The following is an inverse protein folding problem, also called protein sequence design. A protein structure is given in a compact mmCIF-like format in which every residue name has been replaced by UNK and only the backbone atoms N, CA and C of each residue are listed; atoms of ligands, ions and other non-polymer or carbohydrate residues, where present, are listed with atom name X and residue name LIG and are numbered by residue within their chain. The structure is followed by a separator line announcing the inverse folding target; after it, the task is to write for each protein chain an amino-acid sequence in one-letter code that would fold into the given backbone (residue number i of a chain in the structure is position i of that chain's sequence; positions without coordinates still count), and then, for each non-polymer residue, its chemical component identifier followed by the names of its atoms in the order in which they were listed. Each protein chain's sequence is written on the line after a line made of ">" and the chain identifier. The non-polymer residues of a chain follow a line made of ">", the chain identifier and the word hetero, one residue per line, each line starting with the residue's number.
data_IF_266330321126
#
_entry.id   IF_266330321126
#
_cell.length_a   1.000
_cell.length_b   1.000
_cell.length_c   1.000
_cell.angle_alpha   90.00
_cell.angle_beta   90.00
_cell.angle_gamma   90.00
#
_symmetry.space_group_name_H-M   'P 1'
#
loop_
_entity.id
_entity.type
_entity.pdbx_description
1 polymer ?
#
# COMPACT_ATOMS: atom_id res chain seq x y z
N UNK A 1 24.72 13.21 -10.35
CA UNK A 1 23.62 14.58 -10.87
C UNK A 1 22.62 14.34 -9.50
N UNK A 2 23.03 15.46 -8.66
CA UNK A 2 21.92 15.98 -7.75
C UNK A 2 20.99 16.11 -7.90
N UNK A 3 19.43 15.86 -7.40
CA UNK A 3 18.41 16.92 -7.66
C UNK A 3 18.49 17.62 -7.10
N UNK A 4 18.25 18.80 -7.73
CA UNK A 4 17.78 19.99 -7.26
C UNK A 4 16.80 19.85 -6.71
N UNK A 5 16.52 20.64 -5.20
CA UNK A 5 15.35 20.87 -4.31
C UNK A 5 14.29 21.17 -4.22
N UNK A 6 14.13 21.96 -5.77
CA UNK A 6 13.59 23.36 -6.15
C UNK A 6 11.88 22.51 -7.14
N UNK A 7 11.92 21.44 -7.36
CA UNK A 7 11.29 20.60 -8.43
C UNK A 7 10.12 19.64 -7.93
N UNK A 8 10.11 19.49 -6.52
CA UNK A 8 8.95 18.48 -6.29
C UNK A 8 7.51 18.76 -5.16
N UNK A 9 6.59 18.67 -5.53
CA UNK A 9 5.35 19.17 -4.76
C UNK A 9 4.70 18.13 -3.39
N UNK A 10 6.06 17.72 -3.00
CA UNK A 10 5.47 17.01 -1.84
C UNK A 10 7.22 16.96 -0.54
N UNK A 11 6.47 16.56 0.64
CA UNK A 11 7.45 16.84 1.82
C UNK A 11 7.59 15.26 1.97
N UNK A 12 8.88 15.07 2.63
CA UNK A 12 9.45 13.91 3.29
C UNK A 12 9.62 13.95 4.53
N UNK A 13 8.88 13.02 5.21
CA UNK A 13 9.36 12.41 6.91
C UNK A 13 9.89 11.39 6.83
N UNK A 14 11.01 11.62 7.94
CA UNK A 14 12.03 10.45 8.12
C UNK A 14 11.39 10.43 9.56
N UNK A 15 11.17 8.94 9.65
CA UNK A 15 10.95 8.20 11.04
C UNK A 15 12.26 7.27 11.62
N UNK A 16 12.56 7.59 12.72
CA UNK A 16 13.52 6.65 12.89
C UNK A 16 13.51 5.89 14.74
N UNK A 17 13.66 4.23 14.09
CA UNK A 17 13.64 4.18 15.36
C UNK A 17 14.86 3.67 16.25
N UNK A 18 15.36 3.91 15.67
CA UNK A 18 17.48 3.40 16.15
C UNK A 18 17.85 4.82 16.33
N UNK A 19 18.88 5.54 17.61
CA UNK A 19 19.80 6.74 17.35
C UNK A 19 20.47 6.57 16.44
N UNK A 20 20.63 6.39 15.06
CA UNK A 20 21.09 6.52 14.05
C UNK A 20 20.66 8.09 14.11
N UNK A 21 22.96 8.71 13.69
CA UNK A 21 22.75 10.17 13.14
C UNK A 21 22.34 9.81 11.39
N UNK A 22 21.72 9.89 10.88
CA UNK A 22 20.86 10.35 9.92
C UNK A 22 21.76 11.40 9.19
N UNK A 23 22.39 11.63 7.85
CA UNK A 23 22.66 12.58 7.33
C UNK A 23 22.11 13.37 6.71
N UNK A 24 20.78 14.11 6.88
CA UNK A 24 19.85 14.73 6.75
C UNK A 24 20.20 15.48 5.51
N UNK A 25 20.93 15.43 4.26
CA UNK A 25 20.23 16.32 3.08
C UNK A 25 19.43 17.07 3.06
N UNK A 26 19.29 18.50 2.23
CA UNK A 26 18.27 19.17 1.96
C UNK A 26 17.27 17.89 1.68
N UNK A 27 17.09 16.85 1.50
CA UNK A 27 15.65 16.61 1.20
C UNK A 27 14.92 15.80 1.96
N UNK A 28 14.94 15.84 3.07
CA UNK A 28 14.43 15.27 4.11
C UNK A 28 13.83 16.84 5.19
N UNK A 29 12.49 16.84 5.20
CA UNK A 29 11.73 17.88 5.63
C UNK A 29 11.22 17.79 7.19
N UNK A 30 11.28 16.85 7.64
CA UNK A 30 10.81 16.44 8.70
C UNK A 30 11.43 14.86 9.50
N UNK A 31 11.77 15.69 10.28
CA UNK A 31 12.83 14.09 11.59
C UNK A 31 11.91 14.24 12.83
N UNK A 32 11.71 12.44 12.66
CA UNK A 32 10.55 12.03 13.85
C UNK A 32 11.72 10.89 14.55
N UNK A 33 11.82 10.78 15.74
CA UNK A 33 12.65 10.05 16.51
C UNK A 33 11.25 9.04 17.34
N UNK A 34 11.10 7.80 17.44
CA UNK A 34 10.03 7.06 17.93
C UNK A 34 10.47 5.57 17.77
N UNK A 35 10.85 5.05 19.05
CA UNK A 35 11.30 3.94 19.44
C UNK A 35 9.83 2.76 19.39
N UNK A 36 9.61 2.40 18.48
CA UNK A 36 8.26 1.56 18.48
C UNK A 36 8.21 0.87 17.02
N UNK A 37 6.87 0.44 16.56
CA UNK A 37 6.31 0.30 15.15
C UNK A 37 6.33 1.36 14.43
N UNK A 38 5.83 1.44 12.44
CA UNK A 38 5.69 2.10 11.78
C UNK A 38 4.91 2.92 12.41
N UNK A 39 3.17 1.97 12.72
CA UNK A 39 1.70 2.41 13.15
C UNK A 39 1.89 3.67 13.78
N UNK A 40 2.48 3.16 15.53
CA UNK A 40 2.40 3.91 16.45
C UNK A 40 3.54 5.21 16.26
N UNK A 41 4.37 5.07 15.78
CA UNK A 41 5.10 5.70 15.57
C UNK A 41 4.47 6.92 14.43
N UNK A 42 3.50 6.71 13.20
CA UNK A 42 2.59 7.91 13.10
C UNK A 42 1.82 8.53 13.52
N UNK A 43 1.59 7.41 14.40
CA UNK A 43 0.80 8.48 15.52
C UNK A 43 1.26 9.04 16.29
N UNK A 44 2.41 9.19 16.70
CA UNK A 44 3.11 9.84 17.72
C UNK A 44 3.49 11.36 16.53
N UNK A 45 3.92 10.99 15.45
CA UNK A 45 4.11 11.96 14.55
C UNK A 45 2.96 13.04 14.23
N UNK A 46 2.33 12.89 13.94
CA UNK A 46 0.68 13.45 13.94
C UNK A 46 -0.17 14.24 15.57
N UNK A 47 0.48 13.20 16.65
CA UNK A 47 0.14 14.11 17.81
C UNK A 47 0.98 15.08 17.97
N UNK A 48 2.31 15.18 17.82
CA UNK A 48 2.92 16.36 17.81
C UNK A 48 2.98 17.22 16.96
N UNK A 49 2.44 16.96 15.78
CA UNK A 49 2.65 18.10 14.31
C UNK A 49 1.25 17.97 13.94
N UNK A 50 0.06 18.22 14.52
CA UNK A 50 -1.29 18.05 13.78
C UNK A 50 -1.89 19.37 13.04
N UNK A 51 -0.67 20.02 12.82
CA UNK A 51 -1.04 21.33 11.75
C UNK A 51 -0.49 20.65 10.10
N UNK A 52 -0.12 19.87 10.52
CA UNK A 52 0.60 19.13 9.07
C UNK A 52 -0.27 17.70 8.68
N UNK A 53 -1.05 17.05 9.66
CA UNK A 53 -1.90 16.43 8.95
C UNK A 53 -3.41 16.99 8.17
N UNK A 54 -3.54 19.11 8.32
CA UNK A 54 -3.96 19.50 7.72
C UNK A 54 -3.63 20.32 6.26
N UNK A 55 -2.11 20.38 6.25
CA UNK A 55 -1.46 21.04 5.21
C UNK A 55 -1.57 19.84 3.92
N UNK A 56 -1.64 18.86 3.82
CA UNK A 56 -1.64 18.26 2.90
C UNK A 56 -3.00 17.32 2.66
N UNK A 57 -2.97 16.66 1.56
CA UNK A 57 -4.62 16.03 0.99
C UNK A 57 -4.17 14.45 0.88
N UNK A 58 -2.82 14.30 0.61
CA UNK A 58 -2.61 12.97 0.54
C UNK A 58 -1.16 12.38 1.65
N UNK A 59 -1.46 11.32 1.88
CA UNK A 59 -0.28 10.98 2.33
C UNK A 59 0.07 9.77 2.33
N UNK A 60 1.64 9.42 1.61
CA UNK A 60 2.14 8.00 1.20
C UNK A 60 2.71 7.28 2.74
N UNK A 61 2.24 6.32 3.31
CA UNK A 61 2.78 6.04 4.14
C UNK A 61 3.93 4.90 3.88
N UNK A 62 4.63 5.09 3.74
CA UNK A 62 5.83 3.76 3.00
C UNK A 62 7.16 3.16 4.24
N UNK A 63 7.10 1.93 3.87
CA UNK A 63 7.92 0.88 4.46
C UNK A 63 9.46 1.96 4.23
N UNK A 64 10.32 0.83 5.03
CA UNK A 64 11.94 1.11 4.68
C UNK A 64 12.41 0.12 3.81
N UNK A 65 11.49 -0.33 3.29
CA UNK A 65 12.62 -1.60 1.78
C UNK A 65 11.77 -1.70 0.66
N UNK A 66 10.86 -0.07 0.59
CA UNK A 66 10.36 -0.03 -0.67
C UNK A 66 11.16 0.83 -1.49
N UNK A 67 11.93 0.86 -2.74
CA UNK A 67 12.75 1.24 -3.91
C UNK A 67 11.46 2.61 -4.84
N UNK A 68 11.86 3.69 -4.18
CA UNK A 68 11.37 4.54 -5.48
C UNK A 68 12.49 5.59 -5.71
N UNK A 69 11.87 6.29 -6.50
CA UNK A 69 12.70 7.56 -7.19
C UNK A 69 11.60 8.84 -6.86
N UNK A 70 12.33 9.93 -6.59
CA UNK A 70 11.49 10.97 -6.51
C UNK A 70 10.49 11.52 -7.54
N UNK A 71 10.79 10.96 -8.77
CA UNK A 71 9.72 11.40 -10.27
C UNK A 71 8.64 9.83 -9.85
N UNK A 72 8.74 9.15 -9.82
CA UNK A 72 8.00 8.08 -9.04
C UNK A 72 6.74 8.51 -7.93
N UNK A 73 7.38 9.09 -7.05
CA UNK A 73 6.39 9.90 -6.23
C UNK A 73 5.85 10.72 -6.97
N UNK A 74 6.40 11.82 -7.40
CA UNK A 74 5.59 12.94 -8.33
C UNK A 74 4.60 12.44 -9.27
N UNK A 75 4.59 11.53 -9.64
CA UNK A 75 3.73 10.37 -10.35
C UNK A 75 2.63 10.05 -10.09
N UNK A 76 3.20 9.41 -8.70
CA UNK A 76 2.29 8.46 -7.83
C UNK A 76 0.85 9.66 -7.52
N UNK A 77 1.51 10.82 -6.50
CA UNK A 77 0.66 11.98 -5.71
C UNK A 77 0.03 12.09 -7.18
N UNK A 78 0.40 12.52 -8.48
CA UNK A 78 -0.15 13.37 -9.48
C UNK A 78 -1.69 12.63 -9.55
N UNK A 79 -1.01 11.36 -10.03
CA UNK A 79 -2.10 10.21 -10.71
C UNK A 79 -3.60 9.99 -9.47
N UNK A 80 -3.03 9.56 -8.03
CA UNK A 80 -4.04 9.99 -7.01
C UNK A 80 -4.65 10.95 -7.25
N UNK A 81 -4.30 12.30 -7.61
CA UNK A 81 -5.12 13.29 -7.13
C UNK A 81 -6.03 13.57 -8.43
N UNK A 82 -5.33 13.34 -9.78
CA UNK A 82 -5.86 13.09 -11.41
C UNK A 82 -7.11 12.36 -11.16
N UNK A 83 -7.30 11.18 -10.15
CA UNK A 83 -8.85 10.40 -10.00
C UNK A 83 -9.24 9.90 -8.86
N UNK A 84 -8.98 11.09 -7.53
CA UNK A 84 -9.19 11.58 -6.25
C UNK A 84 -9.65 9.99 -5.78
N UNK A 85 -8.64 9.49 -6.11
CA UNK A 85 -8.55 8.60 -4.92
C UNK A 85 -8.47 8.33 -3.71
N UNK A 86 -9.28 8.10 -2.34
CA UNK A 86 -9.21 8.13 -1.30
C UNK A 86 -8.12 7.23 -0.55
N UNK A 87 -8.13 6.18 -1.26
CA UNK A 87 -6.66 4.98 -0.66
C UNK A 87 -6.47 4.07 -2.54
N UNK A 88 -5.03 4.42 -2.12
CA UNK A 88 -4.37 3.59 -3.25
C UNK A 88 -3.20 3.43 -2.72
N UNK A 89 -2.69 2.23 -3.62
CA UNK A 89 -1.19 1.96 -3.53
C UNK A 89 -0.41 2.20 -5.14
N UNK A 90 0.80 2.16 -5.32
CA UNK A 90 1.73 2.33 -6.46
C UNK A 90 1.40 0.40 -7.13
N UNK A 91 1.48 0.02 -7.97
CA UNK A 91 1.48 -1.54 -7.99
C UNK A 91 3.71 -2.19 -7.51
N UNK A 92 3.72 -3.60 -6.93
CA UNK A 92 4.31 -4.31 -6.92
C UNK A 92 5.42 -4.28 -8.18
N UNK A 93 6.54 -4.48 -8.78
CA UNK A 93 7.16 -5.06 -9.76
C UNK A 93 6.67 -6.68 -9.43
N UNK A 94 7.16 -7.27 -11.05
CA UNK A 94 6.96 -8.66 -10.52
C UNK A 94 8.11 -9.39 -9.64
N UNK A 95 8.89 -9.15 -9.49
CA UNK A 95 10.19 -9.84 -8.61
C UNK A 95 9.85 -9.19 -7.42
N UNK A 96 9.28 -8.38 -6.89
CA UNK A 96 8.97 -8.06 -5.42
C UNK A 96 8.47 -9.41 -4.35
N UNK A 97 8.61 -9.16 -3.24
CA UNK A 97 8.18 -10.29 -2.54
C UNK A 97 6.55 -9.53 -2.37
N UNK A 98 5.28 -10.54 -2.38
CA UNK A 98 4.27 -10.09 -2.32
C UNK A 98 3.06 -10.89 -1.64
N UNK A 99 2.45 -10.28 -0.71
CA UNK A 99 1.85 -11.22 0.23
C UNK A 99 0.18 -11.68 -0.54
N UNK A 100 -0.13 -10.63 -1.15
CA UNK A 100 -1.43 -10.36 -2.45
C UNK A 100 -1.24 -10.35 -3.62
N UNK A 101 -1.24 -11.18 -5.18
CA UNK A 101 -1.06 -11.10 -6.43
C UNK A 101 -1.88 -9.69 -6.73
N UNK A 102 -2.78 -9.47 -6.38
CA UNK A 102 -3.35 -8.56 -6.59
C UNK A 102 -2.69 -7.06 -7.36
N UNK A 103 -1.51 -6.63 -6.16
CA UNK A 103 -0.60 -5.78 -5.83
C UNK A 103 0.67 -5.84 -6.71
N UNK A 104 0.84 -7.31 -7.45
CA UNK A 104 1.70 -7.29 -8.72
C UNK A 104 0.99 -6.00 -9.78
N UNK A 105 1.97 -5.53 -10.79
CA UNK A 105 1.62 -4.95 -11.59
C UNK A 105 0.90 -5.42 -12.82
N UNK A 106 -0.31 -5.29 -13.39
CA UNK A 106 -0.61 -5.90 -14.72
C UNK A 106 -0.46 -4.84 -15.87
N UNK A 107 0.63 -4.45 -16.59
CA UNK A 107 0.68 -3.55 -17.40
C UNK A 107 -0.26 -2.79 -18.91
N UNK A 108 -1.24 -3.69 -18.59
CA UNK A 108 -2.24 -2.99 -19.62
C UNK A 108 -2.97 -2.32 -19.11
N UNK A 109 -3.21 -1.87 -18.01
CA UNK A 109 -4.00 -0.96 -16.62
C UNK A 109 -2.82 0.15 -16.83
N UNK A 110 -2.99 1.45 -16.20
CA UNK A 110 -3.48 2.65 -15.62
C UNK A 110 -3.37 2.61 -13.81
N UNK A 111 -4.53 1.86 -14.04
CA UNK A 111 -5.04 1.31 -12.77
C UNK A 111 -6.23 0.61 -12.54
N UNK A 112 -6.05 -0.60 -11.34
CA UNK A 112 -7.30 -0.82 -11.11
C UNK A 112 -8.40 -0.85 -9.65
N UNK A 113 -9.70 -0.24 -10.18
CA UNK A 113 -10.31 -0.53 -8.70
C UNK A 113 -10.20 -1.71 -8.25
N UNK A 114 -10.20 -1.69 -6.64
CA UNK A 114 -9.80 -2.62 -6.21
C UNK A 114 -10.68 -2.55 -4.36
N UNK A 115 -10.96 -3.75 -3.90
CA UNK A 115 -11.34 -3.71 -2.39
C UNK A 115 -10.03 -4.04 -1.40
N UNK A 116 -8.94 -3.73 -1.90
CA UNK A 116 -7.43 -3.68 -0.85
C UNK A 116 -6.47 -3.43 -1.25
N UNK A 117 -5.86 -2.34 -0.20
CA UNK A 117 -4.53 -1.61 -0.75
C UNK A 117 -3.37 -2.56 0.67
N UNK A 118 -2.34 -2.98 0.33
CA UNK A 118 -1.73 -3.86 1.51
C UNK A 118 -0.52 -2.43 2.08
N UNK A 119 -0.72 -2.75 3.41
CA UNK A 119 -0.25 -1.81 4.88
C UNK A 119 1.27 -1.36 4.16
N UNK A 120 2.26 -1.59 3.17
CA UNK A 120 3.55 -1.69 2.92
C UNK A 120 3.84 -0.16 2.48
N UNK A 121 2.61 0.33 1.80
CA UNK A 121 2.72 1.55 1.25
C UNK A 121 1.78 2.54 0.28
N UNK A 122 0.64 2.46 1.65
CA UNK A 122 -0.70 2.90 1.21
C UNK A 122 -0.60 4.59 0.66
N UNK A 123 -1.05 4.98 0.01
CA UNK A 123 -1.55 6.79 -0.21
C UNK A 123 -2.88 6.30 0.40
N UNK A 124 -3.10 7.28 1.51
CA UNK A 124 -4.53 7.78 2.46
C UNK A 124 -4.76 9.16 2.19
N UNK A 125 -5.55 9.66 1.55
CA UNK A 125 -6.39 11.14 1.67
C UNK A 125 -6.10 11.40 3.10
N UNK A 126 -6.46 12.65 3.28
CA UNK A 126 -6.40 13.81 4.49
C UNK A 126 -7.96 12.85 5.46
N UNK A 127 -8.93 12.97 4.19
CA UNK A 127 -10.07 12.58 5.46
C UNK A 127 -10.06 10.97 5.63
N UNK A 128 -9.55 10.21 4.92
CA UNK A 128 -9.16 8.74 5.53
C UNK A 128 -8.06 8.51 6.45
N UNK A 129 -7.26 9.32 6.38
CA UNK A 129 -6.33 8.75 7.62
C UNK A 129 -6.33 9.53 8.64
N UNK A 130 -7.51 11.15 8.65
CA UNK A 130 -8.15 11.40 9.98
C UNK A 130 -9.31 10.35 10.63
N UNK A 131 -9.60 9.83 10.15
CA UNK A 131 -10.42 8.93 10.75
C UNK A 131 -9.77 7.45 11.29
N UNK A 132 -8.61 7.21 10.38
CA UNK A 132 -8.05 5.96 10.54
C UNK A 132 -7.07 5.73 11.72
N UNK A 133 -6.10 7.64 11.72
CA UNK A 133 -5.15 7.61 12.31
C UNK A 133 -5.08 7.14 14.16
N UNK A 134 -6.63 7.04 14.72
CA UNK A 134 -6.54 7.10 15.66
C UNK A 134 -6.51 5.35 16.67
N UNK A 135 -6.70 4.62 15.23
CA UNK A 135 -6.24 3.23 15.26
C UNK A 135 -5.00 2.43 15.54
N UNK A 136 -3.91 3.66 14.97
CA UNK A 136 -2.62 3.34 14.76
C UNK A 136 -1.87 3.57 15.95
N UNK A 137 -2.99 3.95 17.47
CA UNK A 137 -2.11 4.53 18.37
C UNK A 137 -2.37 2.88 18.92
N UNK A 138 -0.69 2.57 19.79
CA UNK A 138 -0.22 1.73 20.08
C UNK A 138 -0.19 -0.36 19.14
N UNK A 139 -0.38 0.11 18.46
CA UNK A 139 -0.47 -0.64 17.28
C UNK A 139 1.33 -0.53 16.25
N UNK A 140 1.42 -2.18 16.87
CA UNK A 140 2.94 -2.14 16.62
C UNK A 140 3.31 -3.08 14.77
N UNK A 141 2.82 -4.17 14.46
CA UNK A 141 2.75 -5.20 13.29
C UNK A 141 1.63 -3.91 11.99
N UNK A 142 0.28 -3.52 12.77
CA UNK A 142 -0.67 -3.35 11.87
C UNK A 142 -1.53 -3.87 10.92
N UNK A 143 -0.79 -5.27 11.45
CA UNK A 143 -1.53 -6.35 10.49
C UNK A 143 -3.09 -6.33 10.58
N UNK A 144 -3.68 -5.98 9.92
CA UNK A 144 -5.10 -5.93 9.54
C UNK A 144 -5.61 -4.60 9.70
N UNK A 145 -4.65 -3.35 9.86
CA UNK A 145 -5.15 -2.38 8.91
C UNK A 145 -5.79 -2.22 7.93
N UNK A 146 -5.01 -2.89 6.45
CA UNK A 146 -5.62 -3.17 5.65
C UNK A 146 -6.65 -3.22 5.03
N UNK A 147 -7.05 -4.30 5.94
CA UNK A 147 -8.82 -4.46 5.79
C UNK A 147 -9.77 -3.03 6.82
N UNK A 148 -8.84 -2.22 7.70
CA UNK A 148 -9.71 -1.38 8.19
C UNK A 148 -10.05 -0.27 7.61
N UNK A 149 -9.47 0.27 7.03
CA UNK A 149 -9.32 1.71 5.86
C UNK A 149 -10.60 1.59 5.10
N UNK A 150 -10.33 0.29 4.10
CA UNK A 150 -11.67 0.46 3.20
C UNK A 150 -12.70 0.50 3.79
N UNK A 151 -13.25 0.52 4.55
CA UNK A 151 -14.27 0.88 5.45
C UNK A 151 -15.03 2.41 5.60
N UNK A 152 -13.69 3.18 5.47
CA UNK A 152 -13.86 4.80 5.40
C UNK A 152 -13.72 5.44 4.33
N UNK A 153 -13.45 5.15 3.11
CA UNK A 153 -13.63 5.83 2.00
C UNK A 153 -15.36 6.03 1.62
N UNK A 154 -15.52 7.11 0.82
CA UNK A 154 -16.90 7.47 0.55
C UNK A 154 -17.43 6.19 -0.46
N UNK A 155 -16.94 5.61 -1.58
CA UNK A 155 -16.75 5.31 -2.76
C UNK A 155 -16.48 3.94 -2.66
N UNK A 156 -16.15 3.12 -2.36
CA UNK A 156 -15.38 1.59 -2.10
C UNK A 156 -14.99 0.58 -3.26
N UNK A 157 -15.98 0.96 -4.09
CA UNK A 157 -15.38 0.20 -5.79
C UNK A 157 -14.75 1.29 -7.06
N UNK A 158 -14.71 2.69 -6.14
CA UNK A 158 -14.35 3.36 -6.70
C UNK A 158 -13.08 4.38 -6.36
N UNK A 159 -13.07 4.47 -5.17
CA UNK A 159 -11.69 5.40 -4.82
C UNK A 159 -10.66 5.09 -4.71
N UNK A 160 -10.87 3.22 -3.95
CA UNK A 160 -9.67 2.08 -3.65
C UNK A 160 -8.97 1.65 -4.89
N UNK A 161 -8.05 2.10 -5.15
CA UNK A 161 -7.08 1.88 -6.43
C UNK A 161 -5.85 1.05 -6.00
N UNK A 162 -5.11 0.06 -7.17
CA UNK A 162 -3.93 0.18 -7.27
C UNK A 162 -3.10 0.54 -8.39
N UNK A 163 -2.18 1.26 -8.47
CA UNK A 163 -1.58 1.86 -9.92
C UNK A 163 -0.97 1.33 -10.67
N UNK A 164 -1.18 0.67 -11.93
CA UNK A 164 -0.22 0.04 -12.67
C UNK A 164 0.75 0.57 -13.70
N UNK A 165 0.37 1.69 -13.73
CA UNK A 165 1.45 2.61 -14.73
C UNK A 165 2.69 3.05 -13.75
N UNK A 166 3.09 2.67 -12.39
CA UNK A 166 3.47 2.82 -11.41
C UNK A 166 4.02 1.69 -10.63
N UNK A 167 4.90 1.34 -10.83
CA UNK A 167 5.48 0.15 -9.96
C UNK A 167 6.77 0.42 -9.72
N UNK A 168 6.73 -0.10 -7.87
CA UNK A 168 7.64 -0.13 -7.27
C UNK A 168 8.12 -1.22 -6.19
N UNK A 169 9.63 -1.41 -5.96
CA UNK A 169 10.30 -2.63 -5.62
C UNK A 169 10.00 -2.94 -4.12
N UNK A 170 9.81 -3.97 -3.89
CA UNK A 170 10.19 -4.70 -2.66
C UNK A 170 10.57 -5.95 -2.16
N UNK A 171 11.75 -5.14 -1.81
CA UNK A 171 13.21 -6.54 -1.88
C UNK A 171 13.41 -7.07 -0.51
N UNK A 172 12.19 -6.98 0.67
CA UNK A 172 12.10 -7.60 1.82
C UNK A 172 11.68 -8.68 1.97
N UNK A 173 12.45 -9.95 2.12
CA UNK A 173 11.22 -10.91 2.52
C UNK A 173 9.87 -10.84 3.86
N UNK A 174 9.04 -11.06 3.47
CA UNK A 174 8.34 -10.80 5.24
C UNK A 174 8.92 -11.96 6.22
N UNK A 175 7.79 -11.22 7.32
CA UNK A 175 8.26 -12.24 9.07
C UNK A 175 9.64 -12.50 9.08
N UNK A 176 10.78 -12.11 8.30
CA UNK A 176 12.13 -12.06 8.72
C UNK A 176 12.74 -10.70 9.98
N UNK A 177 12.41 -9.67 10.16
CA UNK A 177 13.24 -9.10 10.79
C UNK A 177 12.37 -8.52 11.82
N UNK A 178 11.39 -7.92 11.77
CA UNK A 178 10.24 -7.36 12.67
C UNK A 178 9.82 -8.53 13.75
N UNK A 179 9.21 -9.55 12.98
CA UNK A 179 8.98 -10.84 13.74
C UNK A 179 9.74 -11.35 15.11
N UNK A 180 10.97 -11.59 14.57
CA UNK A 180 11.67 -11.87 15.80
C UNK A 180 12.04 -10.39 17.31
N UNK A 181 12.11 -9.04 16.83
CA UNK A 181 11.93 -8.52 17.92
C UNK A 181 10.73 -8.25 18.17
N UNK A 182 9.18 -8.27 17.74
CA UNK A 182 8.09 -8.19 18.43
C UNK A 182 8.01 -9.34 18.75
N UNK A 183 8.25 -10.54 18.55
CA UNK A 183 8.27 -11.96 19.58
C UNK A 183 9.26 -11.96 21.08
N UNK A 184 10.48 -11.01 20.79
CA UNK A 184 11.36 -10.77 22.43
C UNK A 184 10.95 -10.08 23.00
N UNK A 185 9.95 -8.76 22.50
CA UNK A 185 9.00 -7.94 23.23
C UNK A 185 7.90 -8.81 23.67
N UNK A 186 7.00 -9.98 23.46
CA UNK A 186 6.01 -10.71 23.93
C UNK A 186 4.66 -9.97 22.98
N UNK A 187 4.94 -9.16 21.49
CA UNK A 187 4.05 -8.76 20.86
C UNK A 187 3.80 -9.81 19.54
N UNK A 188 2.91 -10.39 19.12
CA UNK A 188 2.84 -11.20 18.22
C UNK A 188 1.65 -10.82 17.12
N UNK A 189 2.14 -10.53 15.95
CA UNK A 189 1.25 -9.91 15.01
C UNK A 189 0.37 -10.77 14.65
N UNK A 190 0.16 -12.11 15.07
CA UNK A 190 -0.62 -12.81 14.97
C UNK A 190 -1.92 -12.49 15.84
N UNK A 191 -1.59 -12.24 16.87
CA UNK A 191 -2.67 -11.48 18.05
C UNK A 191 -3.03 -10.15 17.69
N UNK A 192 -2.68 -9.76 17.02
CA UNK A 192 -2.79 -7.88 17.11
C UNK A 192 -3.81 -8.43 15.95
N UNK A 193 -3.94 -8.82 14.61
CA UNK A 193 -4.55 -9.29 13.64
C UNK A 193 -5.80 -9.96 14.12
N UNK A 194 -5.82 -10.72 14.81
CA UNK A 194 -7.09 -10.86 15.76
C UNK A 194 -8.08 -10.12 16.17
N UNK A 195 -7.38 -9.73 17.05
CA UNK A 195 -7.85 -8.48 17.76
C UNK A 195 -8.39 -7.83 17.12
N UNK A 196 -7.89 -7.17 15.85
CA UNK A 196 -8.41 -6.18 14.92
C UNK A 196 -9.56 -7.00 14.05
N UNK A 197 -9.55 -8.22 13.78
CA UNK A 197 -10.78 -8.37 13.14
C UNK A 197 -11.92 -8.75 14.40
N UNK A 198 -11.65 -9.32 15.57
CA UNK A 198 -12.93 -9.49 16.03
C UNK A 198 -12.98 -8.22 16.76
N UNK A 199 -12.50 -6.85 17.38
CA UNK A 199 -13.10 -5.97 17.44
C UNK A 199 -13.93 -5.30 16.56
N UNK A 200 -13.30 -5.31 15.00
CA UNK A 200 -13.90 -4.73 14.03
C UNK A 200 -14.57 -5.04 13.39
N UNK A 201 -15.62 -6.98 13.49
CA UNK A 201 -16.01 -7.78 13.32
C UNK A 201 -15.85 -8.03 11.78
N UNK A 202 -14.54 -7.71 11.09
CA UNK A 202 -13.90 -7.52 9.88
C UNK A 202 -14.47 -8.93 9.21
N UNK A 203 -14.88 -9.09 8.02
CA UNK A 203 -15.41 -10.10 7.21
C UNK A 203 -14.22 -10.46 6.64
N UNK A 204 -13.69 -11.45 6.34
CA UNK A 204 -12.40 -12.23 5.47
C UNK A 204 -12.53 -11.67 3.84
N UNK A 205 -12.53 -10.67 3.49
CA UNK A 205 -12.46 -10.35 1.69
C UNK A 205 -11.36 -11.18 1.17
N UNK A 206 -11.72 -11.46 -0.24
CA UNK A 206 -10.47 -11.90 -0.90
C UNK A 206 -10.32 -10.69 -1.68
N UNK A 207 -8.71 -10.13 -1.81
CA UNK A 207 -8.61 -9.20 -2.45
C UNK A 207 -8.88 -9.42 -4.16
N UNK A 208 -9.78 -8.28 -4.78
CA UNK A 208 -10.70 -8.48 -6.23
C UNK A 208 -10.28 -7.29 -6.72
N UNK A 209 -10.10 -7.31 -8.06
CA UNK A 209 -10.17 -5.82 -8.98
C UNK A 209 -11.38 -5.64 -9.63
N UNK A 210 -12.21 -4.50 -9.17
CA UNK A 210 -13.54 -4.59 -10.20
C UNK A 210 -13.53 -4.10 -11.46
N UNK A 211 -12.57 -3.15 -11.69
CA UNK A 211 -12.82 -2.51 -12.74
C UNK A 211 -11.77 -1.82 -13.06
N UNK A 212 -11.40 -1.09 -13.96
CA UNK A 212 -9.94 -0.31 -13.84
C UNK A 212 -9.63 -0.30 -15.61
N UNK A 213 -8.85 0.96 -15.38
CA UNK A 213 -8.62 1.70 -16.43
C UNK A 213 -7.29 1.07 -17.29
N UNK A 214 -7.60 1.14 -19.00
CA UNK A 214 -6.29 -0.04 -19.62
C UNK A 214 -5.60 2.05 -20.48
N UNK A 215 -4.37 1.31 -20.45
CA UNK A 215 -3.33 2.40 -20.87
C UNK A 215 -3.84 3.22 -22.20
N UNK A 216 -4.97 2.86 -22.89
CA UNK A 216 -5.16 3.79 -23.95
C UNK A 216 -7.02 4.38 -23.36
N UNK A 217 -7.23 4.63 -22.14
CA UNK A 217 -8.11 5.31 -21.39
C UNK A 217 -8.80 4.47 -21.68
N UNK A 218 -9.50 3.45 -22.33
CA UNK A 218 -10.86 2.33 -22.16
C UNK A 218 -11.29 2.08 -20.63
N UNK A 219 -11.90 1.64 -20.54
CA UNK A 219 -12.55 1.53 -19.09
C UNK A 219 -13.19 -0.06 -19.29
N UNK A 220 -12.63 -1.15 -17.90
CA UNK A 220 -13.32 -2.30 -18.10
C UNK A 220 -14.08 -2.39 -16.53
N UNK A 221 -15.23 -2.44 -17.02
CA UNK A 221 -16.51 -2.37 -15.83
C UNK A 221 -16.76 -3.75 -15.43
N UNK A 222 -16.69 -4.69 -16.27
CA UNK A 222 -16.63 -6.29 -15.92
C UNK A 222 -16.18 -7.45 -15.09
N UNK A 223 -16.31 -7.68 -13.90
CA UNK A 223 -15.45 -8.68 -13.52
C UNK A 223 -15.22 -9.86 -13.96
N UNK A 224 -15.83 -10.60 -14.92
CA UNK A 224 -15.46 -11.50 -15.68
C UNK A 224 -13.91 -10.97 -16.85
N UNK A 225 -14.35 -10.00 -17.74
CA UNK A 225 -13.47 -9.31 -18.24
C UNK A 225 -11.83 -8.59 -17.80
N UNK A 226 -11.96 -8.14 -16.31
CA UNK A 226 -10.96 -7.88 -15.50
C UNK A 226 -10.09 -9.39 -15.11
N UNK A 227 -10.87 -10.32 -15.11
CA UNK A 227 -10.42 -11.85 -14.99
C UNK A 227 -9.69 -12.19 -15.81
N UNK A 228 -10.34 -11.74 -17.09
CA UNK A 228 -9.54 -12.78 -17.81
C UNK A 228 -8.08 -11.99 -18.45
N UNK A 229 -8.23 -10.53 -18.67
CA UNK A 229 -7.52 -9.55 -19.32
C UNK A 229 -6.22 -9.84 -17.74
N UNK A 230 -6.55 -9.76 -16.76
CA UNK A 230 -5.46 -9.79 -15.49
C UNK A 230 -4.70 -11.18 -15.30
N UNK A 231 -5.97 -12.52 -15.59
CA UNK A 231 -5.06 -13.65 -15.61
C UNK A 231 -4.37 -14.11 -17.00
N UNK A 232 -5.09 -13.57 -18.14
CA UNK A 232 -4.03 -13.80 -19.51
C UNK A 232 -2.34 -12.30 -19.07
N UNK A 233 -2.86 -11.45 -18.92
CA UNK A 233 -1.47 -10.81 -18.46
C UNK A 233 -0.33 -11.34 -17.86
N UNK A 234 -0.62 -11.59 -16.21
CA UNK A 234 -0.19 -12.24 -15.27
C UNK A 234 0.61 -13.75 -15.91
N UNK A 235 0.05 -14.49 -16.96
CA UNK A 235 0.38 -15.63 -17.60
C UNK A 235 1.71 -15.52 -18.03
N UNK A 236 1.52 -14.31 -19.19
CA UNK A 236 2.33 -13.27 -19.92
C UNK A 236 3.68 -13.21 -18.87
N UNK A 237 3.81 -12.39 -17.63
CA UNK A 237 4.95 -12.56 -16.72
C UNK A 237 5.43 -13.42 -15.62
N UNK A 238 4.85 -14.60 -15.87
CA UNK A 238 4.48 -15.28 -14.70
C UNK A 238 6.31 -15.58 -14.38
N UNK A 239 7.27 -15.63 -15.64
CA UNK A 239 8.56 -15.75 -15.44
C UNK A 239 9.58 -14.88 -14.84
N UNK A 240 8.59 -13.62 -14.84
CA UNK A 240 9.33 -12.84 -14.03
C UNK A 240 8.85 -12.56 -12.38
N UNK A 241 7.78 -13.38 -12.31
CA UNK A 241 7.27 -13.27 -10.37
C UNK A 241 7.87 -14.44 -10.50
N UNK A 242 9.09 -14.12 -9.28
CA UNK A 242 9.43 -14.99 -8.80
C UNK A 242 9.24 -15.66 -7.04
N UNK A 243 8.95 -14.39 -6.32
CA UNK A 243 8.26 -14.19 -5.02
C UNK A 243 7.38 -14.24 -4.11
N UNK A 244 6.36 -15.02 -3.86
CA UNK A 244 6.82 -16.82 -4.76
C UNK A 244 6.65 -16.62 -5.95
N UNK A 245 7.16 -17.61 -7.53
CA UNK A 245 6.38 -18.32 -8.50
C UNK A 245 5.06 -18.30 -8.51
N UNK A 246 4.45 -18.06 -9.97
CA UNK A 246 3.39 -18.94 -10.42
C UNK A 246 3.02 -19.96 -10.30
N UNK A 247 2.48 -21.17 -9.41
CA UNK A 247 2.02 -22.56 -10.77
C UNK A 247 0.73 -21.96 -10.68
N UNK A 248 0.40 -23.09 -11.87
CA UNK A 248 -0.91 -23.02 -12.90
C UNK A 248 -1.61 -22.85 -12.06
N UNK A 249 -1.87 -24.24 -10.90
CA UNK A 249 -3.17 -24.33 -9.65
C UNK A 249 -3.31 -22.48 -9.11
N UNK A 250 -1.89 -21.99 -9.10
CA UNK A 250 -2.43 -20.47 -8.48
C UNK A 250 -3.09 -19.66 -9.05
N UNK A 251 -2.46 -19.84 -10.88
CA UNK A 251 -3.12 -18.58 -11.92
C UNK A 251 -4.74 -19.35 -11.60
N UNK A 252 -5.18 -20.60 -11.44
CA UNK A 252 -6.43 -20.79 -12.06
C UNK A 252 -6.95 -20.41 -10.68
N UNK A 253 -6.63 -20.18 -9.54
CA UNK A 253 -7.51 -19.79 -8.03
C UNK A 253 -7.16 -18.93 -8.08
N UNK A 254 -6.19 -18.00 -8.87
CA UNK A 254 -6.50 -16.43 -8.92
C UNK A 254 -7.65 -16.16 -9.82
N UNK A 255 -8.06 -16.61 -11.29
CA UNK A 255 -9.01 -16.25 -12.09
C UNK A 255 -9.88 -16.72 -11.72
N UNK A 256 -10.38 -17.74 -10.72
CA UNK A 256 -11.83 -17.62 -10.60
C UNK A 256 -11.98 -16.88 -9.34
N UNK A 257 -11.66 -16.93 -8.11
CA UNK A 257 -11.37 -16.19 -7.18
C UNK A 257 -11.85 -14.46 -7.90
N UNK A 258 -11.17 -13.81 -8.15
CA UNK A 258 -11.33 -12.41 -9.11
C UNK A 258 -12.72 -12.61 -10.06
N UNK A 259 -12.79 -13.74 -10.37
CA UNK A 259 -14.82 -13.69 -11.17
C UNK A 259 -15.95 -13.93 -10.29
N UNK A 260 -15.21 -14.79 -9.17
CA UNK A 260 -16.34 -15.38 -8.17
C UNK A 260 -16.32 -14.64 -6.79
N UNK A 261 -15.72 -13.99 -6.07
CA UNK A 261 -15.40 -13.85 -4.85
C UNK A 261 -16.61 -13.09 -4.64
N UNK A 262 -16.86 -13.28 -3.21
CA UNK A 262 -18.05 -12.61 -2.75
C UNK A 262 -17.34 -11.03 -2.60
N UNK A 263 -18.38 -9.87 -2.80
CA UNK A 263 -18.11 -8.22 -2.51
C UNK A 263 -18.14 -8.63 -0.83
#
# INVERSE_FOLDING_TARGET
>A
MGINNEARSWDLALSTYDNVSIDTDDFVDYIHHYKGGKWDGIYAFFANHPDLLESYEYFWLVDDDIQASASQVEELFSHVEKYQFEIAQPALTPDSYYAHRLTLQCPIFNHRHTNFVELMMPVLSRAVLKQVLPYFRNTQSGLGLDWLWNGFVSRPNETIAIIDRISMSHYRPRNKHLRGRMEKAGIFAHEEKEATIKNWKLNKIYPIAFSGMLLNGKCIRNRLAMSCLMTKNYWMLRRSICRPAWSLLGLINFSLRQAFSKL
#
